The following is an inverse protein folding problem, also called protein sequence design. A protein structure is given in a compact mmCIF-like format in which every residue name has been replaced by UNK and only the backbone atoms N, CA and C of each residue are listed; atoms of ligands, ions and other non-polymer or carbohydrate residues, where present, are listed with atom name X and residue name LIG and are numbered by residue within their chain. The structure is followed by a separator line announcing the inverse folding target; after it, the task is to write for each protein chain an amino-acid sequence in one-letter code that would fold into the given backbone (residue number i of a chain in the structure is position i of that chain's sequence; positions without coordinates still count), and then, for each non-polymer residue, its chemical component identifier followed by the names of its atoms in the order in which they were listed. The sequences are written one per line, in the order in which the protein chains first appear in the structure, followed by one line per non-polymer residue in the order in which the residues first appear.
data_IF_968445885691
#
_entry.id   IF_968445885691
#
_cell.length_a   1.000
_cell.length_b   1.000
_cell.length_c   1.000
_cell.angle_alpha   90.00
_cell.angle_beta   90.00
_cell.angle_gamma   90.00
#
_symmetry.space_group_name_H-M   'P 1'
#
loop_
_entity.id
_entity.type
_entity.pdbx_description
1 polymer ?
#
# COMPACT_ATOMS: atom_id res chain seq x y z
N UNK A 1 -22.04 144.25 42.79
CA UNK A 1 -20.40 144.23 42.05
C UNK A 1 -19.42 142.69 42.55
N UNK A 2 -18.95 142.95 41.61
CA UNK A 2 -18.70 141.81 40.27
C UNK A 2 -17.50 140.67 40.55
N UNK A 3 -18.09 140.02 39.77
CA UNK A 3 -16.86 139.83 38.58
C UNK A 3 -17.02 138.22 37.67
N UNK A 4 -17.30 138.59 36.71
CA UNK A 4 -17.15 136.95 36.21
C UNK A 4 -15.68 137.20 35.61
N UNK A 5 -15.57 136.02 34.78
CA UNK A 5 -15.14 134.90 34.41
C UNK A 5 -13.63 134.01 34.47
N UNK A 6 -13.49 132.82 33.70
CA UNK A 6 -13.68 132.60 32.18
C UNK A 6 -13.53 131.36 32.35
N UNK A 7 -13.95 130.64 30.92
CA UNK A 7 -13.45 130.11 29.98
C UNK A 7 -12.98 128.50 29.90
N UNK A 8 -13.42 127.75 29.54
CA UNK A 8 -12.88 126.31 28.31
C UNK A 8 -11.22 126.22 28.07
N UNK A 9 -11.13 125.03 27.67
CA UNK A 9 -11.10 124.68 27.00
C UNK A 9 -11.64 122.84 26.99
N UNK A 10 -12.54 122.41 26.02
CA UNK A 10 -12.63 121.51 25.39
C UNK A 10 -11.33 120.39 25.16
N UNK A 11 -11.59 119.25 25.23
CA UNK A 11 -10.59 118.27 24.80
C UNK A 11 -11.79 116.94 24.35
N UNK A 12 -11.95 116.62 23.46
CA UNK A 12 -12.37 115.55 23.27
C UNK A 12 -10.97 114.67 23.15
N UNK A 13 -11.31 113.12 23.47
CA UNK A 13 -10.24 112.22 24.04
C UNK A 13 -11.67 111.57 23.24
N UNK A 14 -11.24 110.43 22.01
CA UNK A 14 -11.45 109.62 21.33
C UNK A 14 -11.20 108.05 22.12
N UNK A 15 -11.94 107.55 22.95
CA UNK A 15 -12.15 106.30 23.38
C UNK A 15 -11.63 105.27 22.37
N UNK A 16 -10.45 104.71 21.72
CA UNK A 16 -10.33 103.75 20.96
C UNK A 16 -10.24 102.45 21.59
N UNK A 17 -11.57 102.18 21.56
CA UNK A 17 -12.24 100.64 21.90
C UNK A 17 -11.15 99.80 21.37
N UNK A 18 -10.11 99.38 22.19
CA UNK A 18 -9.13 98.19 22.23
C UNK A 18 -10.04 96.72 22.41
N UNK A 19 -11.03 96.29 21.16
CA UNK A 19 -10.77 95.09 21.15
C UNK A 19 -9.77 94.10 21.71
N UNK A 20 -10.13 93.15 22.72
CA UNK A 20 -9.48 92.36 22.99
C UNK A 20 -9.17 90.66 21.77
N UNK A 21 -7.77 91.08 21.53
CA UNK A 21 -7.11 90.10 20.73
C UNK A 21 -7.60 88.73 21.28
N UNK A 22 -8.33 88.71 22.25
CA UNK A 22 -8.60 87.30 22.94
C UNK A 22 -10.23 86.79 22.06
N UNK A 23 -10.80 87.16 21.28
CA UNK A 23 -11.95 86.92 20.99
C UNK A 23 -11.49 86.42 19.50
N UNK A 24 -10.47 86.45 18.58
CA UNK A 24 -10.65 85.66 17.93
C UNK A 24 -10.21 84.30 17.65
N UNK A 25 -8.89 84.24 19.03
CA UNK A 25 -8.42 82.38 19.35
C UNK A 25 -9.25 82.13 19.77
N UNK A 26 -10.59 82.63 20.88
CA UNK A 26 -11.36 82.03 20.90
C UNK A 26 -12.48 81.37 20.04
N UNK A 27 -12.50 82.41 19.37
CA UNK A 27 -13.65 81.82 17.93
C UNK A 27 -13.66 80.79 16.90
N UNK A 28 -12.12 80.67 16.82
CA UNK A 28 -11.24 79.89 16.14
C UNK A 28 -11.03 78.45 17.01
N UNK A 29 -11.18 78.71 18.19
CA UNK A 29 -11.08 77.30 18.93
C UNK A 29 -11.84 76.86 19.07
N UNK A 30 -13.51 77.92 18.82
CA UNK A 30 -14.37 76.93 19.61
C UNK A 30 -15.03 76.09 18.14
N UNK A 31 -14.23 76.85 16.57
CA UNK A 31 -14.68 76.37 15.38
C UNK A 31 -13.77 74.85 14.60
N UNK A 32 -12.72 75.22 15.50
CA UNK A 32 -11.87 73.75 15.27
C UNK A 32 -12.36 72.87 16.31
N UNK A 33 -12.62 72.71 17.40
CA UNK A 33 -13.36 71.89 18.39
C UNK A 33 -14.43 71.38 17.92
N UNK A 34 -15.31 72.07 17.50
CA UNK A 34 -16.74 72.26 16.49
C UNK A 34 -16.00 70.67 15.36
N UNK A 35 -15.32 71.48 14.31
CA UNK A 35 -15.42 70.56 13.29
C UNK A 35 -14.28 69.40 13.69
N UNK A 36 -13.54 69.06 14.64
CA UNK A 36 -13.19 68.13 15.15
C UNK A 36 -13.94 66.91 16.00
N UNK A 37 -15.08 67.14 16.62
CA UNK A 37 -16.13 66.88 17.22
C UNK A 37 -16.57 66.46 16.03
N UNK A 38 -17.12 66.93 15.06
CA UNK A 38 -18.21 66.21 13.73
C UNK A 38 -16.76 65.30 12.85
N UNK A 39 -15.57 65.68 12.83
CA UNK A 39 -15.17 65.00 12.15
C UNK A 39 -14.93 63.30 12.83
N UNK A 40 -14.76 63.71 14.50
CA UNK A 40 -14.75 62.59 15.39
C UNK A 40 -15.91 61.56 15.75
N UNK A 41 -17.37 62.55 15.10
CA UNK A 41 -18.87 61.80 14.95
C UNK A 41 -19.01 61.56 13.64
N UNK A 42 -18.05 62.01 12.34
CA UNK A 42 -18.26 61.10 11.11
C UNK A 42 -17.40 59.69 11.14
N UNK A 43 -15.57 59.43 11.51
CA UNK A 43 -15.26 58.54 12.08
C UNK A 43 -15.95 57.37 12.42
N UNK A 44 -16.85 58.13 13.71
CA UNK A 44 -17.38 56.70 14.58
C UNK A 44 -18.17 56.52 14.02
N UNK A 45 -19.20 57.06 13.39
CA UNK A 45 -20.44 56.76 12.25
C UNK A 45 -20.22 55.67 11.71
N UNK A 46 -18.87 55.89 10.98
CA UNK A 46 -17.97 55.18 9.29
C UNK A 46 -17.79 53.66 10.35
N UNK A 47 -16.72 54.05 11.36
CA UNK A 47 -16.27 52.59 12.01
C UNK A 47 -17.86 51.81 12.63
N UNK A 48 -18.99 52.31 13.55
CA UNK A 48 -20.07 51.85 13.48
C UNK A 48 -20.69 50.92 12.18
N UNK A 49 -20.94 51.62 11.01
CA UNK A 49 -21.01 51.07 9.57
C UNK A 49 -19.85 49.93 9.15
N UNK A 50 -18.95 50.05 9.59
CA UNK A 50 -17.80 48.66 9.56
C UNK A 50 -17.90 47.55 10.11
N UNK A 51 -17.54 48.01 11.40
CA UNK A 51 -18.14 46.73 12.32
C UNK A 51 -19.51 45.81 11.92
N UNK A 52 -20.42 47.11 12.04
CA UNK A 52 -21.62 46.45 11.52
C UNK A 52 -22.03 45.52 10.36
N UNK A 53 -21.20 46.05 8.98
CA UNK A 53 -20.79 45.47 7.95
C UNK A 53 -20.38 44.41 8.27
N UNK A 54 -18.95 44.23 8.84
CA UNK A 54 -18.41 42.70 9.45
C UNK A 54 -19.33 41.88 10.50
N UNK A 55 -19.90 42.59 11.15
CA UNK A 55 -20.75 41.61 12.17
C UNK A 55 -21.68 41.09 10.97
N UNK A 56 -21.79 41.45 10.08
CA UNK A 56 -23.58 40.70 9.20
C UNK A 56 -22.73 39.92 8.70
N UNK A 57 -21.26 40.31 7.96
CA UNK A 57 -20.21 38.98 6.94
C UNK A 57 -20.13 37.92 7.85
N UNK A 58 -19.76 38.29 8.69
CA UNK A 58 -19.20 37.01 9.58
C UNK A 58 -20.76 36.38 10.34
N UNK A 59 -21.56 36.64 10.20
CA UNK A 59 -22.74 35.91 10.72
C UNK A 59 -23.97 35.14 9.70
N UNK A 60 -23.54 35.97 8.02
CA UNK A 60 -23.89 35.49 6.64
C UNK A 60 -23.31 34.76 5.87
N UNK A 61 -21.75 34.23 6.60
CA UNK A 61 -20.61 33.54 6.37
C UNK A 61 -21.73 31.89 6.62
N UNK A 62 -21.76 31.56 5.09
CA UNK A 62 -22.22 30.25 5.09
C UNK A 62 -21.40 29.32 5.13
N UNK A 63 -21.86 27.61 5.58
CA UNK A 63 -20.87 26.46 5.47
C UNK A 63 -20.77 25.90 4.41
N UNK A 64 -21.48 26.77 3.22
CA UNK A 64 -20.82 25.91 1.61
C UNK A 64 -19.52 27.02 1.25
N UNK A 65 -19.53 27.79 1.71
CA UNK A 65 -17.91 27.90 1.45
C UNK A 65 -16.43 27.04 1.75
N UNK A 66 -17.22 25.82 2.87
CA UNK A 66 -16.36 24.70 3.14
C UNK A 66 -15.76 24.05 1.83
N UNK A 67 -14.65 23.19 1.96
CA UNK A 67 -13.92 22.71 1.68
C UNK A 67 -14.59 21.45 1.05
N UNK A 68 -15.24 20.79 0.17
CA UNK A 68 -15.80 19.66 -0.14
C UNK A 68 -14.63 18.56 -0.66
N UNK A 69 -14.41 17.79 0.80
CA UNK A 69 -13.13 16.54 0.53
C UNK A 69 -14.14 15.81 0.51
N UNK A 70 -13.98 14.52 -0.21
CA UNK A 70 -13.99 13.18 -0.21
C UNK A 70 -12.82 11.91 -0.45
N UNK A 71 -12.73 11.02 0.95
CA UNK A 71 -12.00 10.45 0.78
C UNK A 71 -12.54 8.91 0.64
N UNK A 72 -11.79 7.88 -0.45
CA UNK A 72 -12.41 6.64 -0.44
C UNK A 72 -11.18 5.68 -0.66
N UNK A 73 -11.44 4.61 0.59
CA UNK A 73 -10.29 3.33 0.90
C UNK A 73 -10.45 2.00 0.20
N UNK A 74 -9.91 1.47 -1.01
CA UNK A 74 -10.31 0.78 -1.59
C UNK A 74 -11.35 0.17 -1.81
N UNK A 75 -12.23 1.70 -2.76
CA UNK A 75 -13.40 2.22 -3.35
C UNK A 75 -14.64 2.15 -2.33
N UNK A 76 -14.13 2.42 -1.18
CA UNK A 76 -15.10 2.43 0.09
C UNK A 76 -15.10 3.98 0.68
N UNK A 77 -16.28 4.36 0.42
CA UNK A 77 -16.49 6.02 0.88
C UNK A 77 -16.19 5.92 2.70
N UNK A 78 -15.49 7.13 2.79
CA UNK A 78 -15.19 7.51 3.96
C UNK A 78 -15.87 8.58 4.33
N UNK A 79 -16.56 8.53 5.62
CA UNK A 79 -17.01 9.51 6.44
C UNK A 79 -15.77 10.72 7.58
N UNK A 80 -16.03 11.64 7.57
CA UNK A 80 -15.08 12.49 8.09
C UNK A 80 -15.60 12.37 9.57
N UNK A 81 -14.66 12.09 10.17
CA UNK A 81 -14.64 12.12 11.57
C UNK A 81 -14.69 13.47 12.47
N UNK A 82 -14.36 14.49 12.03
CA UNK A 82 -13.90 15.53 12.96
C UNK A 82 -13.27 16.46 11.46
N UNK A 83 -13.60 17.74 11.18
CA UNK A 83 -13.05 19.52 10.55
C UNK A 83 -12.58 20.40 11.24
N UNK A 84 -11.67 21.14 11.25
CA UNK A 84 -11.24 22.76 11.27
C UNK A 84 -10.96 23.44 10.12
N UNK A 85 -12.17 24.22 10.01
CA UNK A 85 -11.86 25.23 8.84
C UNK A 85 -11.67 26.16 9.18
N UNK A 86 -11.17 27.37 8.79
CA UNK A 86 -10.90 29.07 9.35
C UNK A 86 -11.09 29.87 7.69
N UNK A 87 -12.30 30.20 7.31
CA UNK A 87 -12.83 30.59 6.54
C UNK A 87 -12.55 32.26 6.34
N UNK A 88 -11.82 32.76 5.84
CA UNK A 88 -11.34 34.36 5.78
C UNK A 88 -12.72 35.30 5.22
N UNK A 89 -13.41 35.69 6.36
CA UNK A 89 -14.17 36.89 5.99
C UNK A 89 -13.63 38.09 5.35
N UNK A 90 -12.73 38.68 6.30
CA UNK A 90 -12.18 39.63 5.54
C UNK A 90 -10.81 39.98 5.48
N UNK A 91 -10.20 39.98 4.18
CA UNK A 91 -8.37 39.09 3.79
C UNK A 91 -8.32 38.20 5.02
N UNK A 92 -6.91 38.04 5.40
CA UNK A 92 -6.28 37.14 6.37
C UNK A 92 -6.53 37.56 7.55
N UNK A 93 -6.66 38.63 8.09
CA UNK A 93 -7.05 39.65 9.22
C UNK A 93 -8.09 38.81 10.57
N UNK A 94 -9.71 38.68 10.03
CA UNK A 94 -10.60 37.94 10.33
C UNK A 94 -10.85 36.98 9.54
N UNK A 95 -11.05 35.76 10.52
CA UNK A 95 -11.43 34.50 9.90
C UNK A 95 -12.37 33.76 10.72
N UNK A 96 -13.53 33.31 9.97
CA UNK A 96 -14.64 32.66 11.00
C UNK A 96 -13.85 30.79 10.66
N UNK A 97 -14.00 30.19 11.86
CA UNK A 97 -13.56 28.76 12.82
C UNK A 97 -15.00 28.12 12.87
N UNK A 98 -15.13 27.16 11.64
CA UNK A 98 -16.15 25.91 11.43
C UNK A 98 -15.42 24.67 12.08
N UNK A 99 -15.69 24.00 13.15
CA UNK A 99 -15.34 23.14 13.96
C UNK A 99 -16.37 22.26 14.42
N UNK A 100 -16.23 21.10 13.72
CA UNK A 100 -17.48 19.87 14.01
C UNK A 100 -16.69 18.45 14.13
N UNK A 101 -17.27 17.37 14.77
CA UNK A 101 -17.18 16.34 15.30
C UNK A 101 -18.57 15.51 14.57
N UNK A 102 -18.55 15.04 13.60
CA UNK A 102 -19.89 14.54 12.90
C UNK A 102 -19.94 13.11 13.72
N UNK A 103 -19.03 12.59 13.23
CA UNK A 103 -18.83 11.21 13.80
C UNK A 103 -17.39 10.80 14.47
N UNK A 104 -17.67 11.03 15.87
CA UNK A 104 -16.97 10.88 17.18
C UNK A 104 -15.73 9.24 16.88
N UNK A 105 -16.66 8.39 16.60
CA UNK A 105 -15.74 6.81 16.62
C UNK A 105 -15.68 7.02 15.02
N UNK A 106 -14.25 5.97 14.93
CA UNK A 106 -13.64 4.90 13.95
C UNK A 106 -15.00 4.47 13.13
N UNK A 107 -15.14 4.72 11.58
CA UNK A 107 -16.05 4.13 10.88
C UNK A 107 -15.48 2.64 10.81
N UNK A 108 -15.83 1.52 10.77
CA UNK A 108 -15.91 0.02 10.33
C UNK A 108 -16.20 0.22 8.54
N UNK A 109 -14.88 -0.31 7.77
CA UNK A 109 -15.27 -0.41 6.40
C UNK A 109 -16.00 -2.06 5.85
N UNK A 110 -17.36 -1.56 5.57
CA UNK A 110 -18.21 -2.94 5.82
C UNK A 110 -17.41 -3.23 4.67
N UNK A 111 -16.77 -4.00 4.23
CA UNK A 111 -16.16 -4.96 3.19
C UNK A 111 -14.44 -4.81 3.63
N UNK A 112 -13.97 -6.49 3.68
CA UNK A 112 -12.44 -6.00 3.93
C UNK A 112 -12.05 -5.98 2.51
N UNK A 113 -10.62 -5.50 3.10
CA UNK A 113 -9.69 -5.52 1.57
C UNK A 113 -8.99 -6.60 1.30
N UNK A 114 -9.10 -6.92 -0.28
CA UNK A 114 -8.67 -8.20 -0.78
C UNK A 114 -7.16 -8.02 -1.43
N UNK A 115 -6.99 -6.88 -1.90
CA UNK A 115 -5.55 -6.41 -2.36
C UNK A 115 -5.14 -6.27 -1.05
N UNK A 116 -3.79 -6.88 -1.50
CA UNK A 116 -2.28 -6.21 -0.58
C UNK A 116 -1.80 -5.04 -0.36
N UNK A 117 -1.96 -3.84 -1.58
CA UNK A 117 -1.99 -2.83 -1.73
C UNK A 117 -3.55 -1.93 -2.06
N UNK A 118 -4.38 -1.59 -1.12
CA UNK A 118 -5.22 -0.94 -1.03
C UNK A 118 -5.19 0.51 -1.89
N UNK A 119 -6.04 0.83 -2.63
CA UNK A 119 -5.58 2.29 -3.06
C UNK A 119 -6.82 3.38 -2.18
N UNK A 120 -6.18 4.29 -1.78
CA UNK A 120 -6.70 5.49 -0.69
C UNK A 120 -6.20 7.00 -1.72
N UNK A 121 -7.93 7.02 -2.28
CA UNK A 121 -8.27 8.26 -3.20
C UNK A 121 -8.68 9.58 -2.23
N UNK A 122 -7.76 10.68 -2.90
CA UNK A 122 -8.52 12.10 -1.98
C UNK A 122 -8.96 12.98 -2.99
N UNK A 123 -10.27 13.66 -3.01
CA UNK A 123 -10.72 14.61 -4.19
C UNK A 123 -11.39 15.34 -3.69
N UNK A 124 -11.28 16.83 -3.77
CA UNK A 124 -10.31 17.14 -5.47
C UNK A 124 -8.39 17.02 -4.82
N UNK A 125 -7.58 16.66 -5.75
CA UNK A 125 -6.49 16.86 -5.33
C UNK A 125 -5.83 18.50 -4.89
N UNK A 126 -4.81 18.39 -4.21
CA UNK A 126 -4.28 19.82 -4.13
C UNK A 126 -4.22 19.84 -2.52
N UNK A 127 -4.54 19.02 -1.89
CA UNK A 127 -4.69 18.89 -0.73
C UNK A 127 -3.49 18.31 -0.33
N UNK A 128 -2.48 18.66 1.36
CA UNK A 128 -1.54 17.83 1.80
C UNK A 128 -2.52 16.69 2.59
N UNK A 129 -2.51 15.43 2.27
CA UNK A 129 -2.97 14.48 3.39
C UNK A 129 -1.94 13.24 3.77
N UNK A 130 -1.97 13.13 4.99
CA UNK A 130 -1.20 12.28 5.87
C UNK A 130 -1.60 11.11 6.15
N UNK A 131 -1.38 10.14 6.15
CA UNK A 131 -1.87 8.54 6.83
C UNK A 131 -1.26 8.17 7.54
N UNK A 132 -1.99 7.74 9.04
CA UNK A 132 -1.51 6.72 9.55
C UNK A 132 -1.97 5.33 10.12
N UNK A 133 -1.56 4.09 10.06
CA UNK A 133 -2.20 2.96 10.10
C UNK A 133 -1.50 2.15 11.45
N UNK A 134 -1.93 1.64 12.03
CA UNK A 134 -1.70 0.78 13.48
C UNK A 134 -2.11 -0.25 13.33
N UNK A 135 -1.82 -1.24 13.84
CA UNK A 135 -1.79 -2.60 14.06
C UNK A 135 -2.82 -2.67 15.28
N UNK A 136 -3.38 -4.20 15.28
CA UNK A 136 -4.41 -4.04 16.89
C UNK A 136 -3.74 -4.35 18.09
N UNK A 137 -2.23 -4.48 17.96
CA UNK A 137 -1.27 -3.57 19.13
C UNK A 137 -1.12 -2.58 19.16
N UNK A 138 -1.53 -2.04 18.29
CA UNK A 138 -1.37 -0.18 18.43
C UNK A 138 0.12 0.28 17.94
N UNK A 139 1.08 -0.81 17.04
CA UNK A 139 2.09 -0.44 16.61
C UNK A 139 1.54 0.11 14.91
N UNK A 140 2.54 1.31 14.66
CA UNK A 140 2.40 2.37 13.71
C UNK A 140 3.15 1.13 12.38
N UNK A 141 2.28 0.75 11.77
CA UNK A 141 2.76 -0.19 10.43
C UNK A 141 3.07 0.54 9.32
N UNK A 142 2.19 1.94 9.17
CA UNK A 142 2.70 3.12 8.34
C UNK A 142 2.11 4.49 8.76
N UNK A 143 2.97 5.30 8.07
CA UNK A 143 2.92 7.01 8.98
C UNK A 143 3.76 7.72 7.57
N UNK A 144 2.71 8.18 6.97
CA UNK A 144 3.04 9.05 5.54
C UNK A 144 2.38 9.63 4.76
N UNK A 145 2.89 10.09 3.72
CA UNK A 145 1.56 10.73 2.61
C UNK A 145 0.92 9.95 2.25
N UNK A 146 -0.25 10.00 2.01
CA UNK A 146 -1.49 9.10 1.03
C UNK A 146 -1.08 8.98 -0.64
N UNK A 147 -0.34 9.64 -0.90
CA UNK A 147 0.46 9.32 -2.31
C UNK A 147 1.32 8.55 -1.87
N UNK A 148 2.61 8.24 -0.83
CA UNK A 148 3.21 7.29 -0.47
C UNK A 148 2.81 5.99 -0.07
N UNK A 149 1.80 5.89 0.13
CA UNK A 149 0.33 5.04 0.17
C UNK A 149 0.59 3.89 -0.67
N UNK A 150 0.43 4.50 -1.73
CA UNK A 150 0.56 3.72 -2.94
C UNK A 150 1.30 2.72 -3.20
N UNK A 151 2.23 2.72 -2.58
CA UNK A 151 3.41 1.75 -2.69
C UNK A 151 3.33 1.15 -1.79
N UNK A 152 3.20 1.13 -0.72
CA UNK A 152 2.41 0.54 0.63
C UNK A 152 2.06 -1.02 0.17
N UNK A 153 2.69 -2.14 0.78
CA UNK A 153 2.21 -3.76 0.95
C UNK A 153 2.22 -4.26 2.07
N UNK A 154 0.39 -4.53 2.44
CA UNK A 154 0.29 -5.09 3.85
C UNK A 154 0.67 -6.29 3.23
N UNK A 155 1.86 -7.08 4.65
CA UNK A 155 2.22 -8.56 4.58
C UNK A 155 1.52 -9.17 5.95
N UNK A 156 0.80 -8.96 6.39
CA UNK A 156 0.00 -10.09 7.19
C UNK A 156 -1.08 -9.81 7.19
N UNK A 157 -2.48 -10.58 7.14
CA UNK A 157 -3.58 -10.35 7.22
C UNK A 157 -3.98 -10.03 8.60
N UNK A 158 -4.96 -8.92 8.93
CA UNK A 158 -5.47 -8.34 10.28
C UNK A 158 -6.34 -7.36 10.68
N UNK A 159 -7.06 -6.61 11.36
CA UNK A 159 -7.61 -4.97 11.62
C UNK A 159 -6.85 -4.30 11.74
N UNK A 160 -6.56 -3.13 11.23
CA UNK A 160 -6.30 -2.29 11.21
C UNK A 160 -6.71 -0.81 11.69
N UNK A 161 -6.27 0.24 12.46
CA UNK A 161 -7.07 1.36 12.42
C UNK A 161 -5.93 2.20 11.68
N UNK A 162 -7.01 2.85 11.18
CA UNK A 162 -6.35 4.53 10.57
C UNK A 162 -6.96 5.36 10.67
N UNK A 163 -6.12 6.79 10.92
CA UNK A 163 -6.28 7.78 10.58
C UNK A 163 -5.29 8.79 9.36
N UNK A 164 -6.26 9.47 8.61
CA UNK A 164 -6.22 10.05 7.39
C UNK A 164 -6.47 11.67 8.36
N UNK A 165 -5.32 12.93 7.77
CA UNK A 165 -5.79 13.97 8.15
C UNK A 165 -5.07 14.51 6.69
N UNK A 166 -6.21 15.19 6.00
CA UNK A 166 -6.00 16.13 4.67
C UNK A 166 -6.17 17.54 5.30
N UNK A 167 -5.14 18.70 4.97
CA UNK A 167 -4.84 19.90 5.22
C UNK A 167 -4.42 20.70 4.12
N UNK A 168 -4.97 22.15 4.20
CA UNK A 168 -4.26 23.20 2.93
C UNK A 168 -3.14 22.81 3.13
N UNK A 169 -2.59 22.77 1.67
CA UNK A 169 -0.87 22.84 1.46
C UNK A 169 -0.66 23.91 1.42
N UNK A 170 -1.37 25.18 1.57
CA UNK A 170 -1.00 26.47 1.65
C UNK A 170 -0.46 26.75 2.48
N UNK A 171 1.23 27.87 2.18
CA UNK A 171 1.28 29.14 2.98
C UNK A 171 0.49 30.05 3.01
N UNK A 172 0.33 30.29 4.38
CA UNK A 172 -1.26 31.50 4.50
C UNK A 172 -0.96 32.89 3.50
N UNK A 173 -0.31 32.95 2.27
CA UNK A 173 0.17 34.04 1.56
C UNK A 173 -0.94 34.64 0.33
N UNK A 174 -2.09 33.72 0.40
CA UNK A 174 -3.31 34.15 0.04
C UNK A 174 -3.78 34.60 0.69
N UNK A 175 -4.36 35.68 1.28
CA UNK A 175 -5.48 36.52 2.15
C UNK A 175 -6.99 35.40 1.53
N UNK A 176 -7.36 35.17 0.68
CA UNK A 176 -8.55 34.45 0.44
C UNK A 176 -8.78 32.77 0.52
N UNK A 177 -7.77 31.99 0.52
CA UNK A 177 -7.58 30.93 0.95
C UNK A 177 -8.36 30.76 2.34
N UNK A 178 -9.41 29.24 2.10
CA UNK A 178 -9.81 28.06 3.50
C UNK A 178 -8.65 27.85 3.56
N UNK A 179 -8.31 27.59 4.75
CA UNK A 179 -6.75 26.47 5.76
C UNK A 179 -7.60 25.97 6.72
N UNK A 180 -7.30 24.92 7.18
CA UNK A 180 -7.49 23.99 7.92
C UNK A 180 -7.40 22.34 7.55
N UNK A 181 -7.99 21.82 8.36
CA UNK A 181 -7.78 20.13 8.57
C UNK A 181 -9.23 19.24 8.26
N UNK A 182 -9.23 18.47 7.75
CA UNK A 182 -10.35 17.49 7.79
C UNK A 182 -9.44 15.79 8.28
N UNK A 183 -10.51 15.23 9.24
CA UNK A 183 -10.00 13.67 9.82
C UNK A 183 -10.87 12.95 9.59
N UNK A 184 -9.98 11.83 8.73
CA UNK A 184 -11.23 10.53 9.03
C UNK A 184 -10.55 9.47 9.80
N UNK A 185 -11.50 8.82 10.76
CA UNK A 185 -10.68 7.47 11.58
C UNK A 185 -11.46 6.52 11.22
N UNK A 186 -10.95 5.50 10.96
CA UNK A 186 -11.78 4.14 10.22
C UNK A 186 -10.83 3.08 10.83
N UNK A 187 -11.83 1.87 10.62
CA UNK A 187 -11.06 0.63 11.13
C UNK A 187 -11.71 -0.20 9.95
N UNK A 188 -10.21 -1.29 9.38
CA UNK A 188 -10.71 -2.39 8.09
C UNK A 188 -9.66 -3.39 8.59
N UNK A 189 -10.28 -4.22 7.69
CA UNK A 189 -9.91 -5.70 8.01
C UNK A 189 -9.42 -6.33 6.58
N UNK A 190 -7.50 -6.49 6.60
CA UNK A 190 -6.95 -6.94 5.47
C UNK A 190 -7.07 -8.84 5.57
N UNK A 191 -7.90 -9.10 4.59
CA UNK A 191 -8.48 -10.65 4.34
C UNK A 191 -8.16 -11.04 2.88
N UNK A 192 -6.60 -11.35 2.99
CA UNK A 192 -6.33 -11.88 1.30
C UNK A 192 -5.69 -13.52 1.68
N UNK A 193 -6.83 -14.63 0.88
CA UNK A 193 -6.20 -15.54 0.66
C UNK A 193 -5.72 -15.90 -0.23
N UNK A 194 -4.25 -16.76 0.14
CA UNK A 194 -3.03 -16.99 -1.05
C UNK A 194 -3.96 -17.84 -2.13
N UNK A 195 -3.66 -18.01 -3.37
CA UNK A 195 -4.23 -18.65 -4.24
C UNK A 195 -3.38 -19.81 -4.62
N UNK A 196 -4.03 -21.41 -3.74
CA UNK A 196 -2.80 -22.62 -3.93
C UNK A 196 -3.89 -23.04 -5.41
N UNK A 197 -2.45 -23.67 -5.96
CA UNK A 197 -3.32 -24.79 -7.50
C UNK A 197 -2.18 -25.57 -8.23
N UNK A 198 -2.78 -26.76 -8.37
CA UNK A 198 -1.55 -27.52 -8.93
C UNK A 198 -1.73 -27.27 -10.74
N UNK A 199 -0.51 -27.15 -11.19
CA UNK A 199 -0.14 -27.10 -12.82
C UNK A 199 -1.01 -27.46 -13.42
N UNK A 200 -1.12 -28.81 -13.14
CA UNK A 200 -1.32 -30.55 -13.78
C UNK A 200 -1.94 -31.17 -12.69
N UNK A 201 -3.62 -31.59 -12.72
CA UNK A 201 -4.68 -32.63 -11.78
C UNK A 201 -3.75 -34.03 -11.80
N UNK A 202 -3.45 -34.00 -12.95
CA UNK A 202 -2.52 -35.40 -13.15
C UNK A 202 -1.41 -35.53 -14.21
N UNK A 203 -0.29 -36.63 -13.74
CA UNK A 203 0.86 -36.91 -13.98
C UNK A 203 0.94 -38.27 -14.57
N UNK A 204 1.64 -38.65 -14.84
CA UNK A 204 2.34 -40.08 -15.66
C UNK A 204 3.47 -40.46 -14.23
N UNK A 205 3.47 -41.82 -13.85
CA UNK A 205 5.13 -42.57 -13.74
C UNK A 205 6.03 -41.47 -13.78
N UNK A 206 7.22 -41.09 -13.35
CA UNK A 206 8.30 -41.10 -13.81
C UNK A 206 8.32 -38.92 -14.47
N UNK A 207 7.45 -38.57 -14.46
CA UNK A 207 6.60 -37.13 -14.50
C UNK A 207 7.33 -35.93 -13.60
N UNK A 208 6.82 -34.75 -14.08
CA UNK A 208 6.99 -33.76 -12.59
C UNK A 208 5.64 -33.27 -13.09
N UNK A 209 5.15 -32.80 -11.85
CA UNK A 209 3.78 -32.13 -11.76
C UNK A 209 4.30 -30.94 -10.76
N UNK A 210 3.28 -29.66 -10.31
CA UNK A 210 4.12 -28.55 -9.98
C UNK A 210 2.77 -27.80 -9.40
N UNK A 211 2.72 -27.45 -7.83
CA UNK A 211 2.46 -26.54 -7.36
C UNK A 211 2.30 -25.38 -7.75
N UNK A 212 1.53 -24.23 -7.11
CA UNK A 212 1.94 -22.55 -7.71
C UNK A 212 0.87 -22.26 -6.31
N UNK A 213 1.91 -21.04 -5.76
CA UNK A 213 1.37 -20.58 -4.17
C UNK A 213 1.31 -18.65 -5.31
N UNK A 214 0.05 -18.29 -5.41
CA UNK A 214 0.13 -16.57 -5.34
C UNK A 214 -0.31 -16.10 -4.18
N UNK A 215 -0.41 -14.55 -4.48
CA UNK A 215 -1.15 -13.96 -3.97
C UNK A 215 -0.78 -14.09 -2.12
N UNK A 216 0.29 -13.99 -1.65
CA UNK A 216 1.15 -14.06 -0.42
C UNK A 216 1.40 -12.88 -0.20
N UNK A 217 0.98 -13.07 1.09
CA UNK A 217 1.05 -11.88 1.80
C UNK A 217 2.74 -11.81 2.72
N UNK A 218 2.92 -13.23 3.09
CA UNK A 218 4.24 -13.07 4.01
C UNK A 218 5.31 -13.36 2.80
N UNK A 219 6.85 -13.25 3.87
CA UNK A 219 7.58 -13.82 2.80
C UNK A 219 8.23 -14.86 3.33
N UNK A 220 7.73 -15.56 3.59
CA UNK A 220 8.00 -17.26 4.06
C UNK A 220 7.99 -17.87 3.02
N UNK A 221 8.07 -18.65 2.93
CA UNK A 221 8.25 -19.94 1.73
C UNK A 221 6.46 -20.70 2.16
N UNK A 222 5.83 -20.93 1.34
CA UNK A 222 5.14 -22.32 1.73
C UNK A 222 5.26 -23.22 2.09
N UNK A 223 4.49 -24.48 3.46
CA UNK A 223 5.17 -25.57 3.66
C UNK A 223 3.75 -26.57 2.74
N UNK A 224 4.30 -27.60 2.81
CA UNK A 224 3.71 -28.83 1.68
C UNK A 224 3.89 -29.84 2.71
N UNK A 225 2.99 -31.10 2.84
CA UNK A 225 3.03 -31.98 3.51
C UNK A 225 2.10 -33.33 2.38
N UNK A 226 3.10 -34.10 2.21
CA UNK A 226 3.66 -35.41 1.03
C UNK A 226 3.93 -36.59 1.78
N UNK A 227 3.47 -37.25 0.07
CA UNK A 227 4.41 -38.64 0.51
C UNK A 227 5.38 -38.88 -0.35
N UNK A 228 5.71 -37.79 -1.31
CA UNK A 228 6.45 -37.36 -2.02
C UNK A 228 7.71 -37.00 -1.44
N UNK A 229 9.28 -37.41 -2.19
CA UNK A 229 10.22 -37.16 -1.01
C UNK A 229 10.96 -35.94 -1.73
N UNK A 230 11.76 -35.11 -1.33
CA UNK A 230 12.04 -34.31 -1.90
C UNK A 230 11.96 -32.76 -2.30
N UNK A 231 11.05 -32.24 -1.79
CA UNK A 231 9.65 -31.72 -1.96
C UNK A 231 10.00 -29.91 -1.42
N UNK A 232 9.52 -29.36 -1.94
CA UNK A 232 9.70 -27.46 -1.32
C UNK A 232 9.60 -26.43 -2.41
N UNK A 233 8.91 -25.34 -1.72
CA UNK A 233 8.67 -24.12 -2.41
C UNK A 233 9.81 -23.51 -2.44
N UNK A 234 9.99 -23.15 -3.90
CA UNK A 234 11.26 -22.13 -4.36
C UNK A 234 10.22 -20.43 -4.93
N UNK A 235 10.95 -19.59 -4.81
CA UNK A 235 10.54 -18.36 -4.89
C UNK A 235 10.17 -18.02 -6.31
N UNK A 236 9.27 -17.87 -7.37
CA UNK A 236 8.97 -17.79 -8.45
C UNK A 236 8.15 -16.77 -9.32
N UNK A 237 9.25 -15.23 -9.24
CA UNK A 237 8.25 -14.31 -9.68
C UNK A 237 7.48 -13.59 -8.17
N UNK A 238 6.31 -12.94 -8.37
CA UNK A 238 6.05 -12.61 -6.94
C UNK A 238 4.76 -13.58 -6.62
N UNK A 239 4.87 -15.43 -6.76
CA UNK A 239 4.79 -16.12 -5.99
C UNK A 239 5.56 -17.35 -5.75
N UNK A 240 5.02 -18.33 -5.25
CA UNK A 240 6.30 -19.78 -5.20
C UNK A 240 5.57 -20.58 -6.17
N UNK A 241 6.64 -21.80 -6.06
CA UNK A 241 6.31 -23.25 -7.26
C UNK A 241 7.05 -23.96 -6.38
N UNK A 242 6.08 -25.39 -6.12
CA UNK A 242 7.35 -26.43 -5.91
C UNK A 242 6.65 -27.75 -7.00
N UNK A 243 7.68 -27.89 -7.31
CA UNK A 243 7.89 -29.14 -8.21
C UNK A 243 7.78 -30.60 -7.53
N UNK A 244 6.75 -31.36 -8.41
CA UNK A 244 6.51 -32.51 -7.51
C UNK A 244 7.21 -34.02 -8.63
N UNK A 245 8.75 -34.49 -8.14
CA UNK A 245 8.78 -35.20 -9.14
C UNK A 245 8.33 -36.52 -8.57
N UNK A 246 8.09 -37.18 -9.53
CA UNK A 246 6.96 -38.39 -9.44
C UNK A 246 7.74 -39.44 -9.81
N UNK A 247 8.31 -40.54 -8.80
CA UNK A 247 9.44 -41.60 -8.85
C UNK A 247 8.61 -42.72 -10.50
N UNK A 248 9.44 -42.94 -10.72
CA UNK A 248 9.07 -44.22 -11.59
C UNK A 248 8.29 -45.07 -11.43
N UNK A 249 8.66 -46.15 -10.09
CA UNK A 249 8.18 -46.56 -8.92
C UNK A 249 6.62 -46.27 -8.63
N UNK A 250 6.41 -44.93 -8.40
CA UNK A 250 5.19 -44.87 -7.58
C UNK A 250 3.86 -45.29 -7.62
N UNK A 251 3.34 -45.93 -6.90
CA UNK A 251 1.98 -46.67 -7.12
C UNK A 251 0.97 -45.71 -7.91
N UNK A 252 0.49 -45.91 -9.10
CA UNK A 252 -0.55 -45.20 -9.85
C UNK A 252 -1.65 -44.95 -8.68
N UNK A 253 -2.36 -43.50 -8.70
CA UNK A 253 -3.32 -43.69 -7.27
C UNK A 253 -3.32 -42.03 -7.28
N UNK A 254 -4.07 -41.65 -6.34
CA UNK A 254 -4.30 -39.99 -5.73
C UNK A 254 -3.19 -40.44 -5.33
N UNK A 255 -2.89 -38.85 -4.93
CA UNK A 255 -1.61 -38.02 -3.57
C UNK A 255 -2.20 -37.35 -3.57
N UNK A 256 -2.41 -37.04 -1.87
CA UNK A 256 -2.53 -35.92 -1.32
C UNK A 256 -1.72 -34.96 -1.05
N UNK A 257 -1.75 -34.04 -1.23
CA UNK A 257 -1.14 -32.76 -1.05
C UNK A 257 -1.56 -31.98 0.20
N UNK A 258 -1.07 -31.35 0.79
CA UNK A 258 -1.37 -30.41 2.12
C UNK A 258 -0.60 -29.16 2.51
N UNK A 259 -1.13 -28.34 1.65
CA UNK A 259 -0.28 -26.91 1.43
C UNK A 259 -0.40 -26.27 2.06
N UNK A 260 0.32 -25.23 3.03
CA UNK A 260 0.10 -24.29 4.21
C UNK A 260 0.86 -22.77 3.48
N UNK A 261 -0.09 -22.03 3.54
CA UNK A 261 0.50 -20.30 3.37
C UNK A 261 -0.50 -19.58 3.85
N UNK A 262 0.71 -18.32 4.38
CA UNK A 262 -0.50 -16.98 4.81
C UNK A 262 -1.93 -17.48 6.27
N UNK A 263 -1.27 -18.80 7.05
CA UNK A 263 -2.26 -19.41 7.72
C UNK A 263 -3.41 -19.88 7.05
N UNK A 264 -3.51 -19.97 5.85
CA UNK A 264 -4.64 -20.68 4.99
C UNK A 264 -3.81 -22.34 4.80
N UNK A 265 -4.93 -23.36 4.82
CA UNK A 265 -4.52 -24.81 4.32
C UNK A 265 -5.57 -25.08 3.25
N UNK A 266 -4.85 -25.57 2.11
CA UNK A 266 -5.27 -26.44 1.02
C UNK A 266 -5.06 -27.70 1.06
N UNK A 267 -6.17 -28.98 0.53
CA UNK A 267 -5.83 -29.79 0.17
C UNK A 267 -5.64 -30.21 -1.14
N UNK A 268 -4.96 -30.72 -2.04
CA UNK A 268 -5.00 -30.86 -3.08
C UNK A 268 -4.54 -32.46 -3.60
N UNK A 269 -5.44 -32.95 -4.56
CA UNK A 269 -5.69 -34.31 -5.10
C UNK A 269 -4.70 -34.28 -6.47
N UNK A 270 -3.72 -34.75 -6.27
CA UNK A 270 -2.91 -35.23 -7.50
C UNK A 270 -2.64 -36.44 -8.06
N UNK A 271 -3.72 -37.21 -9.13
CA UNK A 271 -3.87 -38.38 -10.01
C UNK A 271 -2.47 -38.92 -10.94
N UNK A 272 -1.73 -39.69 -10.33
CA UNK A 272 -0.72 -40.53 -11.17
C UNK A 272 -1.09 -41.64 -11.52
N UNK A 273 -1.00 -41.55 -12.97
CA UNK A 273 -1.25 -42.54 -13.91
C UNK A 273 0.07 -43.25 -14.52
N UNK A 274 -0.32 -44.73 -14.65
CA UNK A 274 1.04 -45.83 -15.30
C UNK A 274 1.56 -44.83 -16.19
N UNK A 275 3.10 -45.27 -15.72
CA UNK A 275 3.98 -44.50 -16.75
C UNK A 275 4.17 -46.12 -17.77
N UNK A 276 4.50 -45.78 -19.04
CA UNK A 276 5.40 -46.58 -19.78
C UNK A 276 6.63 -46.71 -19.89
N UNK A 277 7.14 -47.30 -19.42
CA UNK A 277 8.71 -47.50 -18.95
C UNK A 277 9.57 -48.64 -20.34
N UNK A 278 10.40 -48.98 -20.92
CA UNK A 278 11.11 -49.95 -21.43
C UNK A 278 11.92 -50.66 -20.45
N UNK A 279 12.21 -51.54 -21.49
CA UNK A 279 13.10 -53.01 -20.46
C UNK A 279 13.92 -53.85 -21.66
N UNK A 280 14.70 -53.85 -21.28
CA UNK A 280 15.99 -54.80 -22.15
C UNK A 280 16.54 -56.01 -21.51
N UNK A 281 16.19 -57.02 -22.54
CA UNK A 281 16.60 -58.64 -21.92
C UNK A 281 18.23 -58.93 -22.08
N UNK A 282 19.07 -59.29 -21.80
CA UNK A 282 20.49 -59.85 -21.68
C UNK A 282 20.45 -61.42 -21.60
N UNK A 283 20.91 -62.03 -22.52
CA UNK A 283 21.01 -63.53 -22.38
C UNK A 283 22.11 -63.97 -21.01
N UNK A 284 22.96 -62.92 -20.63
CA UNK A 284 23.91 -63.11 -19.67
C UNK A 284 24.33 -61.43 -18.87
N UNK A 285 24.31 -61.68 -17.77
CA UNK A 285 24.58 -60.54 -17.11
C UNK A 285 26.30 -59.73 -17.27
N UNK A 286 27.15 -60.43 -18.19
CA UNK A 286 28.24 -59.80 -19.10
C UNK A 286 27.88 -58.88 -20.35
N UNK A 287 26.61 -59.42 -20.66
CA UNK A 287 26.17 -58.42 -21.99
C UNK A 287 25.70 -56.93 -21.06
N UNK A 288 25.38 -56.75 -19.82
CA UNK A 288 24.90 -55.69 -19.31
C UNK A 288 25.89 -54.71 -19.36
N UNK A 289 25.58 -53.44 -19.43
CA UNK A 289 26.88 -52.09 -19.28
C UNK A 289 27.00 -52.07 -17.80
N UNK A 290 28.66 -51.80 -17.78
CA UNK A 290 28.98 -51.51 -16.29
C UNK A 290 28.13 -51.27 -15.63
N UNK A 291 28.12 -51.34 -13.71
CA UNK A 291 26.98 -51.06 -13.21
C UNK A 291 27.08 -49.65 -13.12
N UNK A 292 26.17 -49.01 -12.50
CA UNK A 292 25.76 -47.63 -12.20
C UNK A 292 26.68 -47.68 -11.03
N UNK A 293 27.87 -46.48 -10.88
CA UNK A 293 27.87 -45.98 -10.04
C UNK A 293 26.89 -45.54 -8.63
N UNK A 294 26.85 -45.99 -7.48
CA UNK A 294 25.82 -45.30 -6.61
C UNK A 294 26.04 -44.09 -6.53
N UNK A 295 25.65 -42.96 -6.00
CA UNK A 295 25.85 -41.91 -5.17
C UNK A 295 26.32 -42.17 -3.90
N UNK A 296 26.37 -43.33 -3.10
CA UNK A 296 27.44 -43.77 -1.88
C UNK A 296 28.66 -44.16 -2.31
N UNK A 297 28.93 -44.68 -3.82
CA UNK A 297 30.28 -45.15 -4.30
C UNK A 297 31.03 -43.78 -5.17
N UNK A 298 30.16 -42.68 -5.35
CA UNK A 298 30.65 -41.93 -6.40
C UNK A 298 31.73 -40.83 -6.07
N UNK A 299 32.86 -40.15 -6.83
CA UNK A 299 33.58 -39.81 -5.88
C UNK A 299 33.61 -38.59 -5.47
N UNK A 300 33.84 -37.90 -4.44
CA UNK A 300 33.27 -36.37 -3.66
C UNK A 300 33.19 -35.56 -4.46
N UNK A 301 33.85 -35.07 -5.37
CA UNK A 301 33.79 -33.94 -6.32
C UNK A 301 32.34 -34.28 -6.90
N UNK A 302 32.16 -35.60 -7.27
CA UNK A 302 30.61 -35.93 -8.14
C UNK A 302 29.33 -35.79 -7.04
N UNK A 303 29.36 -36.38 -5.76
CA UNK A 303 28.60 -36.42 -4.49
C UNK A 303 28.17 -34.41 -4.32
N UNK A 304 29.25 -33.90 -4.28
CA UNK A 304 29.46 -32.33 -4.11
C UNK A 304 28.37 -31.83 -5.17
N UNK A 305 28.63 -32.85 -6.42
CA UNK A 305 27.54 -31.47 -7.45
C UNK A 305 26.45 -32.11 -7.53
N UNK A 306 25.87 -33.25 -6.90
CA UNK A 306 24.72 -33.74 -6.59
C UNK A 306 23.88 -32.75 -5.37
N UNK A 307 24.73 -32.38 -4.56
CA UNK A 307 24.17 -31.82 -3.42
C UNK A 307 24.22 -30.41 -3.53
N UNK A 308 24.51 -29.30 -4.69
CA UNK A 308 24.69 -28.51 -4.91
C UNK A 308 23.01 -28.16 -5.95
N UNK A 309 22.49 -27.44 -4.92
CA UNK A 309 21.31 -27.12 -5.69
C UNK A 309 21.00 -25.44 -5.58
N UNK A 310 20.89 -24.91 -7.25
CA UNK A 310 20.35 -23.34 -7.14
C UNK A 310 19.40 -23.45 -7.85
N UNK A 311 18.54 -22.79 -6.97
CA UNK A 311 17.20 -22.28 -6.91
C UNK A 311 16.91 -20.78 -7.31
N UNK A 312 18.29 -20.15 -7.99
CA UNK A 312 17.68 -18.60 -8.69
C UNK A 312 17.72 -18.94 -10.16
N UNK A 313 18.39 -19.89 -10.68
CA UNK A 313 18.80 -20.06 -12.27
C UNK A 313 17.83 -20.90 -12.46
N UNK A 314 16.94 -20.88 -12.71
CA UNK A 314 15.92 -21.63 -14.46
C UNK A 314 16.52 -22.07 -15.31
N UNK A 315 17.05 -23.20 -15.08
CA UNK A 315 17.82 -24.13 -16.47
C UNK A 315 16.97 -24.40 -17.85
N UNK A 316 15.90 -24.82 -17.99
CA UNK A 316 14.84 -25.00 -18.56
C UNK A 316 14.33 -24.27 -19.35
N UNK A 317 14.54 -23.01 -19.51
CA UNK A 317 13.89 -22.15 -20.61
C UNK A 317 14.27 -22.45 -22.01
N UNK A 318 13.53 -23.32 -22.64
CA UNK A 318 13.79 -23.93 -24.05
C UNK A 318 13.57 -25.03 -24.06
N UNK A 319 13.92 -26.06 -23.02
CA UNK A 319 13.97 -27.24 -22.78
C UNK A 319 15.17 -27.70 -22.74
N UNK A 320 15.60 -29.48 -22.28
CA UNK A 320 16.90 -29.80 -22.28
C UNK A 320 17.83 -29.99 -23.87
N UNK A 321 18.77 -29.67 -23.39
CA UNK A 321 19.62 -29.96 -25.08
C UNK A 321 20.00 -31.11 -24.75
N UNK A 322 20.60 -32.21 -26.19
CA UNK A 322 21.14 -33.56 -25.85
C UNK A 322 22.60 -33.63 -25.40
N UNK A 323 22.73 -34.19 -24.23
CA UNK A 323 24.60 -34.11 -23.98
C UNK A 323 25.39 -34.54 -24.88
N UNK A 324 24.95 -35.12 -25.92
CA UNK A 324 26.11 -35.51 -27.07
C UNK A 324 25.59 -34.93 -28.08
N UNK A 325 26.94 -34.33 -29.02
CA UNK A 325 26.06 -34.07 -30.37
C UNK A 325 26.19 -35.19 -31.44
N UNK A 326 26.94 -36.14 -31.19
CA UNK A 326 26.38 -37.39 -32.49
C UNK A 326 25.14 -38.49 -31.36
N UNK A 327 24.46 -38.82 -32.29
CA UNK A 327 23.62 -40.16 -32.40
C UNK A 327 24.15 -41.31 -31.57
N UNK A 328 23.53 -41.17 -30.20
CA UNK A 328 24.24 -42.48 -29.85
C UNK A 328 22.99 -43.34 -29.05
N UNK A 329 22.62 -44.46 -29.16
CA UNK A 329 21.45 -45.37 -28.79
C UNK A 329 21.93 -44.93 -27.66
N UNK A 330 20.77 -44.54 -26.66
CA UNK A 330 20.58 -44.35 -25.49
C UNK A 330 20.35 -45.69 -24.85
N UNK A 331 21.79 -45.95 -24.50
CA UNK A 331 21.13 -47.65 -23.57
C UNK A 331 20.15 -47.44 -23.12
N UNK A 332 20.15 -46.66 -22.08
CA UNK A 332 19.26 -46.29 -20.76
C UNK A 332 18.42 -45.54 -20.85
N UNK A 333 17.10 -45.33 -21.11
CA UNK A 333 16.16 -44.42 -20.34
C UNK A 333 15.82 -44.17 -19.21
N UNK A 334 15.45 -43.54 -18.74
CA UNK A 334 14.59 -43.39 -17.48
C UNK A 334 13.77 -43.99 -16.65
N UNK A 335 13.93 -44.79 -16.23
CA UNK A 335 12.57 -46.50 -15.41
C UNK A 335 12.69 -47.50 -16.24
N UNK A 336 14.05 -47.24 -17.38
CA UNK A 336 13.91 -48.62 -17.85
C UNK A 336 15.12 -49.34 -17.31
N UNK A 337 14.19 -51.13 -17.22
CA UNK A 337 14.60 -52.15 -16.14
C UNK A 337 15.57 -53.12 -17.70
N UNK A 338 16.84 -53.24 -17.01
CA UNK A 338 17.43 -54.62 -17.84
C UNK A 338 17.54 -55.19 -16.75
N UNK A 339 16.94 -56.96 -17.64
CA UNK A 339 16.88 -57.82 -16.97
C UNK A 339 18.30 -59.07 -18.12
N UNK A 340 18.58 -59.66 -16.67
CA UNK A 340 19.86 -60.97 -17.45
C UNK A 340 19.52 -62.10 -16.68
N UNK A 341 19.55 -63.14 -17.61
CA UNK A 341 19.20 -64.37 -17.98
C UNK A 341 17.84 -65.14 -17.91
N UNK A 342 16.98 -64.11 -18.06
CA UNK A 342 15.41 -63.92 -17.79
C UNK A 342 14.71 -65.09 -18.48
N UNK A 343 14.05 -66.00 -18.14
CA UNK A 343 13.20 -66.81 -19.32
C UNK A 343 11.99 -66.19 -20.24
N UNK A 344 11.93 -66.77 -21.88
CA UNK A 344 11.58 -66.12 -22.63
C UNK A 344 10.18 -66.44 -21.78
N UNK A 345 9.48 -66.83 -21.37
CA UNK A 345 8.18 -66.72 -20.90
C UNK A 345 7.91 -65.89 -19.97
N UNK A 346 8.62 -65.39 -19.28
CA UNK A 346 8.55 -64.30 -18.44
C UNK A 346 9.12 -62.71 -18.61
N UNK A 347 9.52 -62.71 -20.09
CA UNK A 347 9.58 -61.30 -20.62
C UNK A 347 8.51 -60.78 -20.96
N UNK A 348 8.56 -59.49 -19.68
CA UNK A 348 7.31 -58.54 -20.23
C UNK A 348 6.44 -59.00 -18.63
N UNK A 349 6.69 -59.84 -17.85
CA UNK A 349 6.40 -59.56 -16.50
C UNK A 349 7.37 -58.96 -15.55
N UNK A 350 7.23 -57.97 -14.48
CA UNK A 350 8.21 -56.91 -14.14
C UNK A 350 8.82 -58.19 -12.80
N UNK A 351 8.87 -59.69 -12.94
CA UNK A 351 10.11 -60.36 -11.82
C UNK A 351 11.21 -60.46 -13.16
N UNK A 352 12.04 -59.56 -12.31
CA UNK A 352 13.89 -59.43 -12.79
C UNK A 352 14.46 -60.85 -11.87
N UNK A 353 14.53 -61.41 -12.10
CA UNK A 353 16.51 -62.21 -11.62
C UNK A 353 17.85 -61.40 -12.33
N UNK A 354 17.69 -60.31 -10.86
CA UNK A 354 18.94 -59.95 -10.97
C UNK A 354 19.15 -58.68 -11.91
N UNK A 355 17.62 -58.15 -12.16
CA UNK A 355 17.30 -56.96 -12.60
C UNK A 355 17.96 -55.66 -12.19
N UNK A 356 17.90 -54.65 -12.59
CA UNK A 356 18.12 -53.29 -12.31
C UNK A 356 17.31 -52.01 -13.35
N UNK A 357 17.19 -51.15 -12.63
CA UNK A 357 16.40 -49.92 -12.96
C UNK A 357 17.09 -48.49 -13.13
N UNK A 358 17.39 -48.12 -14.33
CA UNK A 358 18.10 -46.58 -14.43
C UNK A 358 16.96 -45.64 -13.79
N UNK A 359 17.93 -45.26 -12.71
CA UNK A 359 16.86 -43.69 -11.58
C UNK A 359 17.36 -42.34 -12.08
N UNK A 360 18.62 -42.60 -12.45
CA UNK A 360 19.24 -41.39 -12.97
C UNK A 360 18.66 -40.45 -14.82
N UNK A 361 18.72 -39.40 -14.35
CA UNK A 361 17.91 -38.20 -15.38
C UNK A 361 19.87 -37.67 -15.48
N UNK A 362 20.32 -37.65 -17.23
CA UNK A 362 21.64 -36.97 -17.09
C UNK A 362 20.99 -35.73 -17.52
N UNK A 363 20.70 -34.86 -16.81
CA UNK A 363 20.76 -33.05 -17.21
C UNK A 363 22.22 -32.62 -17.27
N UNK A 364 21.79 -31.90 -18.49
CA UNK A 364 23.48 -30.88 -18.90
C UNK A 364 22.93 -29.63 -18.75
N UNK A 365 23.64 -28.77 -17.87
CA UNK A 365 24.07 -27.11 -17.95
C UNK A 365 23.68 -26.38 -19.57
#
# INVERSE_FOLDING_TARGET
TPDAPPAEPDSTEEDAEEEPADTLTQKLGRGVTGMLRWLLLVVLFVLVIACGGVAWLYHNATPDMLPQIKATFDGQELAPTAYKWHVPIVGSWLRRTYAETPNPAPAELALPVSGASPDLVVTPGGYSAQLTITDAAGDSIYDGSATGFRSYRFVENGTYDAKLIVSTSGTPADEATVTGTETWQFRFTVSIKPSIQLATDSVAQGGVAAVRVGQTLGQDAPAIKTTLKNVGFVKAGSGWICYLPIPWNQTPGSITLEVSADGYTEQLSLSVRAGSFSYKDYSRASQMAAPYIGEDDAPAAVSKLFATVDDKIQWSVGGFVQPFLDSFDTPLTYGMTEYAGRPYSERGTNYGYGGRTSTNVIIRP
#
